data_IF_684817086461
#
_entry.id   IF_684817086461
#
_cell.length_a   1.000
_cell.length_b   1.000
_cell.length_c   1.000
_cell.angle_alpha   90.00
_cell.angle_beta   90.00
_cell.angle_gamma   90.00
#
_symmetry.space_group_name_H-M   'P 1'
#
loop_
_entity.id
_entity.type
_entity.pdbx_description
1 polymer ?
#
# COMPACT_ATOMS: atom_id res chain seq x y z
N UNK A 1 23.02 5.66 -0.18
CA UNK A 1 21.43 5.44 -0.63
C UNK A 1 20.50 5.40 0.58
N UNK A 2 19.60 6.36 0.67
CA UNK A 2 18.43 5.70 1.92
C UNK A 2 16.94 5.52 1.02
N UNK A 3 16.12 4.05 1.71
CA UNK A 3 15.49 3.58 1.51
C UNK A 3 14.28 3.95 2.46
N UNK A 4 13.16 4.42 1.89
CA UNK A 4 12.41 4.78 2.12
C UNK A 4 11.08 3.86 2.40
N UNK A 5 10.22 3.16 3.31
CA UNK A 5 9.36 2.19 3.01
C UNK A 5 7.98 2.38 4.31
N UNK A 6 6.74 2.44 3.64
CA UNK A 6 5.69 2.70 4.21
C UNK A 6 4.47 2.79 3.61
N UNK A 7 3.64 2.63 4.13
CA UNK A 7 1.72 3.20 3.46
C UNK A 7 1.19 4.13 4.19
N UNK A 8 1.03 4.98 2.99
CA UNK A 8 -0.36 5.74 3.16
C UNK A 8 -1.38 5.47 2.35
N UNK A 9 -2.58 5.11 3.07
CA UNK A 9 -3.75 5.29 2.67
C UNK A 9 -5.01 6.00 1.96
N UNK A 10 -4.69 6.32 0.86
CA UNK A 10 -5.52 7.03 -0.08
C UNK A 10 -7.13 7.05 0.25
N UNK A 11 -7.57 5.55 0.09
CA UNK A 11 -8.75 5.69 0.53
C UNK A 11 -9.20 4.18 0.89
N UNK A 12 -9.98 4.05 1.94
CA UNK A 12 -10.44 2.95 2.33
C UNK A 12 -11.40 2.82 2.64
N UNK A 13 -12.10 1.63 2.14
CA UNK A 13 -13.29 0.98 2.65
C UNK A 13 -13.06 -0.12 3.57
N UNK A 14 -13.30 -0.04 4.59
CA UNK A 14 -13.42 -0.75 5.86
C UNK A 14 -14.39 -2.43 5.82
N UNK A 15 -15.14 -1.95 5.30
CA UNK A 15 -16.53 -2.89 5.06
C UNK A 15 -16.06 -3.82 3.71
N UNK A 16 -15.47 -3.66 2.69
CA UNK A 16 -15.22 -4.28 1.77
C UNK A 16 -14.05 -4.98 2.32
N UNK A 17 -13.06 -4.39 2.77
CA UNK A 17 -11.65 -5.38 3.49
C UNK A 17 -12.48 -6.41 4.25
N UNK A 18 -12.84 -6.02 5.31
CA UNK A 18 -13.72 -7.21 5.94
C UNK A 18 -14.37 -8.32 5.13
N UNK A 19 -15.48 -7.90 4.16
CA UNK A 19 -15.94 -8.74 3.36
C UNK A 19 -14.54 -9.66 2.25
N UNK A 20 -13.74 -9.30 1.99
CA UNK A 20 -12.62 -10.17 1.87
C UNK A 20 -11.79 -10.80 2.38
N UNK A 21 -11.28 -10.51 3.59
CA UNK A 21 -10.05 -11.10 4.21
C UNK A 21 -11.50 -12.42 5.43
N UNK A 22 -10.35 -13.18 5.83
CA UNK A 22 -10.80 -14.48 6.42
C UNK A 22 -11.00 -14.31 8.00
N UNK A 23 -12.79 -13.17 7.87
CA UNK A 23 -12.67 -12.81 9.48
C UNK A 23 -13.87 -13.42 9.92
N UNK A 24 -14.13 -14.67 10.92
CA UNK A 24 -15.58 -14.84 11.29
C UNK A 24 -16.41 -14.04 11.46
N UNK A 25 -17.80 -14.37 10.51
CA UNK A 25 -18.71 -13.26 10.66
C UNK A 25 -19.14 -13.17 12.05
N UNK A 26 -19.24 -13.65 13.11
CA UNK A 26 -19.70 -13.22 14.19
C UNK A 26 -19.08 -11.89 14.37
N UNK A 27 -17.64 -11.81 14.71
CA UNK A 27 -16.77 -10.52 14.78
C UNK A 27 -17.01 -9.04 13.90
N UNK A 28 -17.67 -9.16 12.58
CA UNK A 28 -17.91 -8.17 12.20
C UNK A 28 -19.32 -7.89 12.57
N UNK A 29 -18.96 -7.00 13.32
CA UNK A 29 -20.56 -6.37 13.76
C UNK A 29 -19.59 -4.54 13.82
N UNK A 30 -21.24 -3.73 13.76
CA UNK A 30 -21.20 -1.96 13.57
C UNK A 30 -19.90 -1.84 14.16
N UNK A 31 -20.34 -2.28 15.70
CA UNK A 31 -18.91 -1.79 16.36
C UNK A 31 -17.66 -2.41 15.81
N UNK A 32 -17.07 -3.39 15.23
CA UNK A 32 -16.41 -3.72 15.26
C UNK A 32 -15.59 -2.50 14.33
N UNK A 33 -15.85 -2.41 13.19
CA UNK A 33 -16.10 -1.98 11.92
C UNK A 33 -16.17 -0.21 12.74
N UNK A 34 -16.76 0.39 13.48
CA UNK A 34 -16.43 1.48 14.06
C UNK A 34 -15.11 1.79 14.68
N UNK A 35 -14.65 0.53 15.70
CA UNK A 35 -13.39 0.43 16.43
C UNK A 35 -12.13 0.68 15.57
N UNK A 36 -12.17 -0.12 14.09
CA UNK A 36 -11.21 -0.32 13.15
C UNK A 36 -11.46 1.48 12.64
N UNK A 37 -12.63 1.41 12.15
CA UNK A 37 -12.43 2.96 11.80
C UNK A 37 -11.69 4.14 12.40
N UNK A 38 -11.72 3.99 13.80
CA UNK A 38 -11.26 4.74 14.94
C UNK A 38 -9.83 4.20 14.91
N UNK A 39 -9.39 3.74 14.30
CA UNK A 39 -7.97 3.29 14.16
C UNK A 39 -6.53 3.78 13.26
N UNK A 40 -7.45 3.85 11.99
CA UNK A 40 -7.36 3.76 10.49
C UNK A 40 -7.88 4.68 10.13
N UNK A 41 -7.56 5.94 9.02
CA UNK A 41 -7.65 6.78 8.21
C UNK A 41 -7.07 6.54 6.79
N UNK A 42 -7.64 6.88 5.73
CA UNK A 42 -7.52 7.84 4.42
C UNK A 42 -7.09 9.21 4.31
N UNK A 43 -6.63 9.68 3.43
CA UNK A 43 -6.34 10.74 2.38
C UNK A 43 -7.67 11.27 2.20
N UNK A 44 -8.83 10.58 1.73
CA UNK A 44 -10.08 10.67 1.21
C UNK A 44 -11.31 11.11 2.48
N UNK A 45 -10.91 10.40 3.72
CA UNK A 45 -11.86 10.62 4.77
C UNK A 45 -11.19 12.39 4.82
N UNK A 46 -10.06 12.81 5.10
CA UNK A 46 -9.99 13.79 5.58
C UNK A 46 -9.73 15.37 4.74
N UNK A 47 -9.49 14.55 3.26
CA UNK A 47 -9.82 15.91 2.43
C UNK A 47 -10.49 14.67 1.19
N UNK A 48 -11.52 14.81 0.70
CA UNK A 48 -12.38 14.08 -0.43
C UNK A 48 -12.34 15.35 -2.03
N UNK A 49 -11.48 15.84 -1.36
CA UNK A 49 -11.05 16.68 -2.51
C UNK A 49 -9.90 16.20 -3.72
N UNK A 50 -9.01 15.74 -2.61
CA UNK A 50 -7.56 15.37 -3.20
C UNK A 50 -7.67 14.15 -4.36
N UNK A 51 -6.51 14.30 -5.09
CA UNK A 51 -6.50 13.14 -6.46
C UNK A 51 -5.79 12.54 -5.85
N UNK A 52 -5.46 11.38 -6.06
CA UNK A 52 -4.27 10.40 -6.11
C UNK A 52 -2.69 10.86 -6.82
N UNK A 53 -2.94 11.95 -7.74
CA UNK A 53 -2.23 12.56 -8.43
C UNK A 53 -1.45 14.09 -7.40
N UNK A 54 -2.52 14.59 -6.81
CA UNK A 54 -1.69 15.56 -6.04
C UNK A 54 -0.90 14.88 -4.68
N UNK A 55 -1.74 14.17 -4.25
CA UNK A 55 -1.43 13.21 -2.98
C UNK A 55 0.03 12.85 -3.74
N UNK A 56 0.69 11.80 -4.52
CA UNK A 56 1.59 11.68 -5.27
C UNK A 56 2.79 12.80 -5.23
N UNK A 57 1.78 13.94 -5.78
CA UNK A 57 3.08 15.40 -6.07
C UNK A 57 3.16 15.74 -4.51
N UNK A 58 2.22 15.74 -3.96
CA UNK A 58 2.78 16.06 -2.36
C UNK A 58 4.01 15.37 -1.34
N UNK A 59 3.60 13.96 -1.90
CA UNK A 59 4.82 13.24 -1.35
C UNK A 59 6.19 13.29 -2.08
N UNK A 60 6.53 13.34 -2.88
CA UNK A 60 7.63 13.37 -3.31
C UNK A 60 7.98 14.94 -3.11
N UNK A 61 7.44 16.56 -3.08
CA UNK A 61 7.50 17.08 -2.60
C UNK A 61 7.73 17.86 -1.43
N UNK A 62 7.79 16.54 -0.18
CA UNK A 62 7.96 16.52 1.41
C UNK A 62 8.87 15.60 1.45
N UNK A 63 8.97 14.35 0.66
CA UNK A 63 10.13 13.91 0.77
C UNK A 63 11.52 13.92 0.42
N UNK A 64 11.64 15.33 -0.67
CA UNK A 64 12.68 15.89 -1.03
C UNK A 64 12.85 17.46 -0.96
N UNK A 65 11.97 17.51 -0.40
CA UNK A 65 12.11 19.09 0.37
C UNK A 65 13.35 19.69 1.27
N UNK A 66 14.46 20.62 0.49
CA UNK A 66 16.08 20.76 0.79
C UNK A 66 16.92 20.16 0.48
N UNK A 67 16.48 18.87 -0.14
CA UNK A 67 17.40 17.76 -0.72
C UNK A 67 17.77 18.23 -2.25
N UNK A 68 18.78 17.61 -2.86
CA UNK A 68 18.83 17.26 -4.11
C UNK A 68 18.47 15.60 -4.21
N UNK A 69 17.81 15.60 -5.32
CA UNK A 69 17.68 14.67 -5.96
C UNK A 69 17.31 14.20 -7.58
N UNK A 70 17.20 12.94 -8.08
CA UNK A 70 16.60 13.06 -9.21
C UNK A 70 15.51 11.49 -9.27
N UNK A 71 14.63 12.03 -10.12
CA UNK A 71 13.56 11.00 -10.71
C UNK A 71 14.33 9.93 -11.70
N UNK A 72 14.15 8.93 -11.30
CA UNK A 72 14.69 7.62 -11.76
C UNK A 72 13.62 6.43 -12.28
N UNK A 73 13.98 5.18 -12.74
CA UNK A 73 12.79 4.43 -13.10
C UNK A 73 13.76 3.30 -12.72
N UNK A 74 13.29 2.07 -12.96
CA UNK A 74 13.70 0.80 -12.98
C UNK A 74 14.56 0.47 -13.84
N UNK A 75 15.37 0.06 -13.45
CA UNK A 75 16.28 -0.70 -14.94
C UNK A 75 16.56 -1.74 -15.81
N UNK A 76 16.84 -1.71 -16.68
CA UNK A 76 16.59 -3.16 -17.80
C UNK A 76 17.08 -4.30 -16.81
N UNK A 77 18.40 -4.64 -16.23
CA UNK A 77 18.84 -5.43 -15.46
C UNK A 77 17.84 -6.28 -14.44
N UNK A 78 17.42 -5.04 -13.32
CA UNK A 78 16.45 -5.16 -12.22
C UNK A 78 15.03 -5.87 -12.70
N UNK A 79 14.35 -5.43 -14.08
CA UNK A 79 13.01 -5.71 -14.48
C UNK A 79 13.48 -6.96 -14.74
N UNK A 80 15.01 -7.62 -15.51
CA UNK A 80 14.55 -9.12 -15.67
C UNK A 80 15.04 -9.77 -14.22
N UNK A 81 15.84 -9.55 -13.20
CA UNK A 81 15.90 -10.31 -12.45
C UNK A 81 14.81 -10.54 -11.32
N UNK A 82 13.59 -9.24 -11.88
CA UNK A 82 12.07 -9.35 -11.17
C UNK A 82 11.69 -10.95 -11.54
N UNK A 83 11.85 -10.08 -13.20
CA UNK A 83 10.99 -10.87 -13.86
C UNK A 83 11.62 -13.16 -13.54
N UNK A 84 12.43 -12.68 -13.41
CA UNK A 84 13.30 -14.25 -13.06
C UNK A 84 12.51 -14.93 -11.39
N UNK A 85 12.48 -13.70 -10.36
CA UNK A 85 12.03 -13.99 -8.95
C UNK A 85 10.79 -14.22 -9.53
N UNK A 86 9.52 -13.54 -10.01
CA UNK A 86 8.39 -13.84 -10.38
C UNK A 86 7.94 -15.18 -10.42
N UNK A 87 8.65 -15.68 -11.09
CA UNK A 87 8.58 -17.23 -12.41
C UNK A 87 9.18 -18.36 -11.29
N UNK A 88 10.30 -18.14 -10.84
CA UNK A 88 11.17 -18.83 -10.01
C UNK A 88 11.19 -18.94 -8.51
N UNK A 89 10.18 -18.04 -7.41
CA UNK A 89 10.21 -17.82 -6.58
C UNK A 89 8.73 -17.50 -6.01
N UNK A 90 8.29 -16.37 -6.56
CA UNK A 90 7.32 -15.94 -5.83
C UNK A 90 5.94 -16.44 -7.07
N UNK A 91 5.83 -17.35 -7.96
CA UNK A 91 4.96 -17.67 -8.28
C UNK A 91 4.84 -19.16 -8.21
N UNK A 92 5.84 -19.35 -7.35
CA UNK A 92 5.66 -21.27 -7.69
C UNK A 92 5.06 -21.64 -5.79
N UNK A 93 4.31 -22.81 -5.75
CA UNK A 93 3.70 -23.17 -5.02
C UNK A 93 4.72 -23.44 -4.08
N UNK A 94 5.86 -23.77 -3.85
CA UNK A 94 6.71 -23.94 -2.77
C UNK A 94 6.61 -22.73 -1.82
N UNK A 95 6.89 -21.67 -2.52
CA UNK A 95 6.45 -20.11 -1.87
C UNK A 95 5.17 -19.94 -1.36
N UNK A 96 4.26 -19.79 -2.05
CA UNK A 96 2.87 -19.26 -1.58
C UNK A 96 2.16 -20.08 -1.19
N UNK A 97 2.80 -21.68 -0.67
CA UNK A 97 1.96 -22.54 0.06
C UNK A 97 3.44 -23.12 1.46
N UNK A 98 4.19 -22.50 1.67
CA UNK A 98 5.40 -22.35 2.48
C UNK A 98 4.40 -21.65 4.18
N UNK A 99 5.12 -22.55 5.23
CA UNK A 99 4.32 -22.07 6.41
C UNK A 99 5.44 -22.05 7.40
#
# INVERSE_FOLDING_TARGET
MLLQHGTILYKLDVAKMFSLLKVPKEKISDKFILDVKQRVTSVTDLNPAISESQLKDALIGAFTAGKEFELGGVAENEKMAALRLAKSRYGSDEWNFMR
#
